data_IF_311366609854
#
_entry.id   IF_311366609854
#
_cell.length_a   1.000
_cell.length_b   1.000
_cell.length_c   1.000
_cell.angle_alpha   90.00
_cell.angle_beta   90.00
_cell.angle_gamma   90.00
#
_symmetry.space_group_name_H-M   'P 1'
#
loop_
_entity.id
_entity.type
_entity.pdbx_description
1 polymer ?
#
# COMPACT_ATOMS: atom_id res chain seq x y z
N UNK A 1 6.10 -4.14 -18.41
CA UNK A 1 5.09 -3.14 -17.63
C UNK A 1 6.47 -3.65 -16.09
N UNK A 2 6.03 -2.88 -15.24
CA UNK A 2 6.99 -3.57 -13.97
C UNK A 2 6.31 -3.18 -13.07
N UNK A 3 6.37 -4.69 -12.33
CA UNK A 3 5.46 -4.92 -11.28
C UNK A 3 6.89 -5.38 -9.76
N UNK A 4 5.90 -4.92 -8.90
CA UNK A 4 6.34 -4.95 -7.37
C UNK A 4 5.45 -5.77 -6.50
N UNK A 5 5.85 -6.64 -5.76
CA UNK A 5 5.02 -7.80 -5.29
C UNK A 5 5.61 -7.85 -3.48
N UNK A 6 4.64 -7.86 -2.78
CA UNK A 6 5.04 -7.91 -1.01
C UNK A 6 3.97 -8.34 -0.60
N UNK A 7 4.52 -8.54 0.99
CA UNK A 7 3.61 -8.62 2.28
C UNK A 7 3.50 -7.50 2.97
N UNK A 8 2.28 -7.23 3.54
CA UNK A 8 1.94 -6.55 4.46
C UNK A 8 3.14 -6.60 6.12
N UNK A 9 4.12 -6.51 6.13
CA UNK A 9 5.23 -6.46 6.72
C UNK A 9 6.13 -7.96 6.83
N UNK A 10 7.01 -8.11 7.94
CA UNK A 10 7.63 -9.41 7.61
C UNK A 10 7.96 -10.28 9.01
N UNK A 11 6.80 -9.94 9.86
CA UNK A 11 6.72 -9.85 11.12
C UNK A 11 6.08 -11.11 11.59
N UNK A 12 5.80 -12.30 10.78
CA UNK A 12 5.01 -13.15 10.82
C UNK A 12 5.42 -14.85 10.70
N UNK A 13 4.31 -15.70 11.13
CA UNK A 13 4.94 -17.38 11.89
C UNK A 13 6.21 -17.63 10.47
N UNK A 14 5.38 -17.76 9.36
CA UNK A 14 6.22 -17.71 8.11
C UNK A 14 7.06 -17.43 7.80
N UNK A 15 7.90 -16.35 8.52
CA UNK A 15 9.36 -16.03 8.89
C UNK A 15 9.81 -16.42 9.96
N UNK A 16 10.62 -17.65 10.05
CA UNK A 16 11.19 -18.23 10.82
C UNK A 16 11.89 -17.08 11.59
N UNK A 17 13.05 -16.17 11.52
CA UNK A 17 13.69 -15.38 11.92
C UNK A 17 13.10 -14.29 12.52
N UNK A 18 11.54 -14.15 12.01
CA UNK A 18 10.76 -12.93 12.35
C UNK A 18 11.99 -11.54 12.28
N UNK A 19 12.81 -11.52 11.57
CA UNK A 19 13.61 -10.22 11.29
C UNK A 19 13.74 -10.07 9.67
N UNK A 20 14.05 -8.64 9.16
CA UNK A 20 13.81 -8.24 7.61
C UNK A 20 15.05 -8.70 6.27
N UNK A 21 15.88 -9.49 7.52
CA UNK A 21 17.24 -9.77 6.43
C UNK A 21 16.61 -11.19 6.17
N UNK A 22 16.08 -12.07 6.41
CA UNK A 22 15.13 -12.95 6.31
C UNK A 22 13.92 -13.11 5.46
N UNK A 23 13.19 -11.75 5.56
CA UNK A 23 12.42 -11.36 4.47
C UNK A 23 12.78 -11.06 3.10
N UNK A 24 14.53 -10.57 3.01
CA UNK A 24 15.14 -9.98 1.71
C UNK A 24 15.78 -11.41 1.14
N UNK A 25 16.36 -12.39 2.07
CA UNK A 25 16.69 -13.30 1.14
C UNK A 25 16.05 -14.54 1.38
N UNK A 26 14.68 -14.84 1.78
CA UNK A 26 13.97 -15.85 1.43
C UNK A 26 12.53 -15.45 1.01
N UNK A 27 11.79 -14.37 1.17
CA UNK A 27 10.76 -14.48 0.61
C UNK A 27 10.67 -14.34 -0.82
N UNK A 28 11.49 -14.24 -1.69
CA UNK A 28 11.33 -13.90 -3.48
C UNK A 28 10.46 -13.07 -3.92
N UNK A 29 10.32 -12.38 -3.36
CA UNK A 29 9.44 -10.56 -3.60
C UNK A 29 10.61 -9.79 -3.37
N UNK A 30 10.29 -8.92 -4.29
CA UNK A 30 10.54 -7.47 -4.84
C UNK A 30 10.39 -6.33 -3.63
N UNK A 31 9.09 -6.17 -3.51
CA UNK A 31 8.67 -5.45 -2.23
C UNK A 31 8.14 -5.34 -0.82
N UNK A 32 7.25 -4.70 0.03
CA UNK A 32 7.04 -4.94 0.99
C UNK A 32 6.48 -3.47 1.54
N UNK A 33 5.34 -3.47 2.14
CA UNK A 33 4.24 -2.45 3.06
C UNK A 33 4.76 -2.85 4.45
N UNK A 34 5.21 -1.76 4.73
CA UNK A 34 5.55 -1.13 6.46
C UNK A 34 4.58 -1.26 7.35
N UNK A 35 3.93 -1.99 7.61
CA UNK A 35 2.43 -1.64 8.28
C UNK A 35 2.73 -1.15 9.68
N UNK A 36 3.82 -1.66 10.52
CA UNK A 36 4.40 -0.91 11.86
C UNK A 36 3.99 0.57 12.29
N UNK A 37 4.61 1.07 11.20
CA UNK A 37 5.08 2.67 11.34
C UNK A 37 3.34 2.98 11.54
N UNK A 38 2.16 2.65 11.13
CA UNK A 38 0.94 3.36 11.19
C UNK A 38 0.72 3.44 12.95
N UNK A 39 1.10 2.29 13.76
CA UNK A 39 0.59 2.31 15.31
C UNK A 39 1.93 3.55 15.72
N UNK A 40 3.20 3.05 15.42
CA UNK A 40 4.55 3.90 16.45
C UNK A 40 5.40 3.74 15.17
N UNK A 41 5.77 5.28 15.44
CA UNK A 41 7.20 5.42 14.63
C UNK A 41 7.78 4.50 15.00
N UNK A 42 8.80 3.97 14.01
CA UNK A 42 9.90 3.12 14.39
C UNK A 42 11.34 3.68 14.99
N UNK A 43 11.97 3.17 15.45
CA UNK A 43 13.27 3.53 15.94
C UNK A 43 14.30 3.88 15.15
N UNK A 44 14.94 5.38 14.90
CA UNK A 44 15.89 5.46 13.71
C UNK A 44 17.13 4.90 13.40
N UNK A 45 17.41 4.15 13.65
CA UNK A 45 18.60 2.44 14.09
C UNK A 45 17.54 1.29 13.09
N UNK A 46 16.28 1.62 13.35
CA UNK A 46 15.61 0.44 12.37
C UNK A 46 15.50 0.75 11.25
N UNK A 47 15.69 2.04 10.74
CA UNK A 47 15.12 2.88 9.55
C UNK A 47 16.71 2.35 8.58
N UNK A 48 17.39 3.06 9.56
CA UNK A 48 19.17 2.43 9.13
C UNK A 48 19.35 1.12 8.64
N UNK A 49 19.37 0.57 9.34
CA UNK A 49 19.27 -0.80 9.20
C UNK A 49 18.47 -1.51 8.05
N UNK A 50 16.88 -1.17 7.82
CA UNK A 50 16.15 -1.73 6.87
C UNK A 50 17.04 -0.65 5.41
N UNK A 51 17.48 0.07 5.39
CA UNK A 51 18.06 0.81 3.86
C UNK A 51 19.24 0.44 4.31
N UNK A 52 20.33 0.00 4.72
CA UNK A 52 21.71 -0.95 4.73
C UNK A 52 21.14 -2.35 3.99
N UNK A 53 20.04 -3.11 4.46
CA UNK A 53 19.90 -4.07 3.88
C UNK A 53 18.61 -4.60 2.94
N UNK A 54 18.00 -3.28 2.72
CA UNK A 54 16.67 -3.88 1.68
C UNK A 54 16.66 -3.53 -0.01
N UNK A 55 18.37 -3.58 0.00
CA UNK A 55 18.99 -3.53 -1.25
C UNK A 55 17.85 -4.37 -2.20
N UNK A 56 17.85 -4.43 -3.08
CA UNK A 56 16.73 -4.81 -3.90
C UNK A 56 15.21 -5.28 -3.75
N UNK A 57 14.81 -4.35 -2.46
CA UNK A 57 13.47 -4.08 -1.81
C UNK A 57 13.10 -2.88 -2.10
N UNK A 58 11.26 -3.07 -2.72
CA UNK A 58 10.67 -1.86 -2.67
C UNK A 58 9.62 -1.55 -1.25
N UNK A 59 9.68 -0.09 -0.98
CA UNK A 59 9.09 -0.28 0.16
C UNK A 59 8.17 0.79 -0.17
N UNK A 60 6.84 0.65 0.51
CA UNK A 60 5.53 1.44 0.32
C UNK A 60 4.85 1.11 2.27
N UNK A 61 5.29 2.71 2.68
CA UNK A 61 5.02 2.62 3.97
C UNK A 61 3.67 3.45 4.62
N UNK A 62 3.31 2.79 5.01
CA UNK A 62 1.95 2.86 5.81
C UNK A 62 2.27 4.33 6.91
N UNK A 63 1.30 5.40 6.76
CA UNK A 63 1.07 6.39 7.32
C UNK A 63 0.84 6.22 8.70
N UNK A 64 1.28 7.16 9.50
CA UNK A 64 0.68 6.79 11.18
C UNK A 64 -0.86 7.42 11.09
N UNK A 65 -1.55 6.55 11.76
CA UNK A 65 -2.56 6.49 12.49
C UNK A 65 -2.98 7.71 12.80
N UNK A 66 -2.31 8.64 13.48
CA UNK A 66 -2.29 10.19 13.61
C UNK A 66 -2.72 11.31 12.76
N UNK A 67 -2.15 10.86 11.63
CA UNK A 67 -2.52 11.97 10.57
C UNK A 67 -4.38 11.31 10.12
N UNK A 68 -4.27 9.81 9.64
CA UNK A 68 -5.47 9.44 8.42
C UNK A 68 -6.82 9.87 10.00
N UNK A 69 -6.73 8.77 10.90
CA UNK A 69 -7.41 8.01 12.05
C UNK A 69 -8.04 9.42 13.25
N UNK A 70 -6.95 10.11 13.90
CA UNK A 70 -7.03 10.91 14.80
C UNK A 70 -7.61 12.30 14.12
N UNK A 71 -6.44 13.07 13.16
CA UNK A 71 -6.67 14.20 13.04
C UNK A 71 -6.80 14.23 11.73
N UNK A 72 -7.59 12.91 11.06
CA UNK A 72 -8.25 13.37 9.69
C UNK A 72 -7.74 14.21 8.78
N UNK A 73 -6.62 14.82 8.76
CA UNK A 73 -5.97 15.51 7.70
C UNK A 73 -6.29 17.12 8.24
N UNK A 74 -6.44 17.25 9.22
CA UNK A 74 -6.66 18.55 9.87
C UNK A 74 -5.15 19.13 9.73
N UNK A 75 -5.33 20.52 10.37
CA UNK A 75 -3.94 21.20 10.54
C UNK A 75 -3.03 20.81 11.44
N UNK A 76 -3.44 19.63 12.45
CA UNK A 76 -2.38 19.15 13.34
C UNK A 76 -1.79 17.52 12.64
N UNK A 77 -2.16 17.62 11.23
CA UNK A 77 -1.47 16.82 10.68
C UNK A 77 -0.03 16.78 9.82
N UNK A 78 0.10 18.23 9.63
CA UNK A 78 0.87 18.51 9.06
C UNK A 78 2.45 18.69 9.66
N UNK A 79 2.78 19.08 10.71
CA UNK A 79 3.63 18.81 11.53
C UNK A 79 4.51 17.13 11.86
N UNK A 80 3.27 16.09 12.13
CA UNK A 80 3.12 14.80 11.87
C UNK A 80 3.76 14.40 10.48
N UNK A 81 3.55 14.76 9.84
CA UNK A 81 3.93 14.20 8.27
C UNK A 81 5.01 14.58 8.15
N UNK A 82 5.28 15.71 8.20
CA UNK A 82 6.71 16.62 8.26
C UNK A 82 7.80 15.61 9.05
N UNK A 83 7.33 15.40 10.20
CA UNK A 83 8.49 14.27 11.16
C UNK A 83 8.56 13.27 10.53
N UNK A 84 7.05 12.34 10.14
CA UNK A 84 7.09 11.10 9.95
C UNK A 84 8.11 10.87 8.93
N UNK A 85 7.86 11.82 7.17
CA UNK A 85 9.01 12.13 6.19
C UNK A 85 10.82 11.99 6.77
N UNK A 86 10.30 12.88 7.32
CA UNK A 86 12.41 13.39 7.78
C UNK A 86 12.31 11.99 8.77
N UNK A 87 12.09 11.22 9.76
CA UNK A 87 12.20 10.12 10.20
C UNK A 87 12.63 9.00 8.94
N UNK A 88 12.19 8.50 8.09
CA UNK A 88 12.47 7.79 6.91
C UNK A 88 13.19 8.30 5.47
N UNK A 89 13.97 9.69 5.92
CA UNK A 89 14.95 10.05 4.84
C UNK A 89 16.32 8.62 4.74
N UNK A 90 16.84 8.36 5.66
CA UNK A 90 17.74 7.04 5.18
C UNK A 90 17.23 5.82 4.20
N UNK A 91 16.12 5.40 4.47
CA UNK A 91 15.37 4.83 3.73
C UNK A 91 14.42 5.56 2.45
N UNK A 92 14.68 6.82 1.99
CA UNK A 92 14.08 7.56 1.22
C UNK A 92 14.27 6.70 -1.01
N UNK A 93 15.73 6.25 -0.49
CA UNK A 93 15.70 5.67 -2.34
C UNK A 93 15.02 4.95 -2.93
N UNK A 94 14.72 3.54 -1.35
CA UNK A 94 14.01 2.42 -1.92
C UNK A 94 12.00 3.09 -1.37
N UNK A 95 11.29 3.49 -1.06
CA UNK A 95 10.76 4.04 -0.66
C UNK A 95 9.51 4.26 -2.03
N UNK A 96 8.44 3.75 -2.85
CA UNK A 96 8.19 4.14 -3.88
C UNK A 96 6.98 5.02 -3.50
N UNK A 97 5.72 4.20 -2.34
CA UNK A 97 4.90 4.88 -1.58
C UNK A 97 4.88 5.25 -0.46
N UNK A 98 3.90 6.06 0.31
CA UNK A 98 3.61 6.65 1.95
C UNK A 98 2.05 5.98 1.15
N UNK A 99 1.39 5.23 2.09
CA UNK A 99 0.59 4.76 2.15
C UNK A 99 -0.78 5.27 2.94
N UNK A 100 -1.68 6.17 2.51
CA UNK A 100 -2.72 6.76 3.98
C UNK A 100 -3.91 5.51 3.68
N UNK A 101 -4.27 5.23 4.34
CA UNK A 101 -4.90 4.62 4.79
C UNK A 101 -6.49 5.13 5.67
N UNK A 102 -7.63 5.65 5.21
CA UNK A 102 -8.74 5.95 5.69
C UNK A 102 -9.86 5.03 6.57
N UNK A 103 -10.43 5.26 7.70
CA UNK A 103 -11.03 4.49 8.21
C UNK A 103 -12.59 4.89 7.83
N UNK A 104 -13.33 3.56 7.83
CA UNK A 104 -14.62 3.23 7.38
C UNK A 104 -15.38 5.29 7.40
N UNK A 105 -15.27 5.60 8.29
CA UNK A 105 -16.09 6.85 9.09
C UNK A 105 -15.17 8.43 8.29
N UNK A 106 -13.76 8.18 7.21
CA UNK A 106 -14.34 9.05 6.41
C UNK A 106 -14.80 8.78 5.43
N UNK A 107 -16.02 10.05 5.07
CA UNK A 107 -16.49 10.08 4.25
C UNK A 107 -16.11 11.22 2.96
N UNK A 108 -17.51 11.34 2.15
CA UNK A 108 -17.00 11.89 1.07
C UNK A 108 -17.13 13.16 1.56
N UNK A 109 -17.84 13.77 2.48
CA UNK A 109 -18.00 14.54 3.06
C UNK A 109 -16.87 15.47 3.72
N UNK A 110 -15.55 15.08 3.68
CA UNK A 110 -13.97 15.47 3.77
C UNK A 110 -13.21 15.60 2.86
N UNK A 111 -14.22 15.51 1.25
CA UNK A 111 -13.39 15.66 0.50
C UNK A 111 -12.66 16.62 0.32
N UNK A 112 -13.13 17.90 0.67
CA UNK A 112 -11.98 19.23 0.41
C UNK A 112 -10.85 19.17 1.47
N UNK A 113 -11.47 18.93 2.94
CA UNK A 113 -10.06 18.53 3.19
C UNK A 113 -9.08 17.76 3.24
N UNK A 114 -9.26 16.66 2.12
CA UNK A 114 -8.52 15.98 1.36
C UNK A 114 -7.81 15.66 0.47
N UNK A 115 -8.86 17.61 -0.14
CA UNK A 115 -7.99 18.00 -1.08
C UNK A 115 -6.92 19.02 -1.27
N UNK A 116 -7.17 19.91 0.30
CA UNK A 116 -6.17 20.33 1.00
C UNK A 116 -5.08 19.87 0.95
N UNK A 117 -5.31 18.99 1.80
CA UNK A 117 -4.03 18.47 2.73
C UNK A 117 -3.03 17.56 1.24
N UNK A 118 -3.31 17.23 0.33
CA UNK A 118 -2.88 17.03 -0.29
C UNK A 118 -2.21 17.66 -1.40
N UNK A 119 -2.78 19.08 -1.73
CA UNK A 119 -2.62 20.19 -2.28
C UNK A 119 -1.50 21.07 -1.60
N UNK A 120 -1.22 20.89 -0.46
CA UNK A 120 -0.33 21.08 0.63
C UNK A 120 0.77 20.64 0.41
N UNK A 121 0.70 19.43 0.50
CA UNK A 121 2.10 18.43 0.20
C UNK A 121 3.44 18.67 -0.40
N UNK A 122 4.45 18.82 -0.37
CA UNK A 122 5.32 19.59 -0.93
C UNK A 122 5.44 18.49 -2.62
N UNK A 123 5.55 19.49 -3.66
CA UNK A 123 5.33 18.35 -5.28
C UNK A 123 7.03 17.25 -5.15
N UNK A 124 7.94 17.19 -4.51
CA UNK A 124 8.23 16.02 -4.27
C UNK A 124 8.04 15.06 -3.76
N UNK A 125 6.91 15.03 -3.32
CA UNK A 125 6.07 13.86 -2.43
C UNK A 125 5.07 13.23 -4.07
N UNK A 126 4.60 14.14 -5.18
CA UNK A 126 3.43 13.78 -5.76
C UNK A 126 3.80 12.69 -7.02
N UNK A 127 2.73 12.06 -6.39
CA UNK A 127 3.10 10.44 -7.33
C UNK A 127 3.66 9.64 -6.70
N UNK A 128 4.00 9.53 -5.12
CA UNK A 128 4.49 9.01 -4.31
C UNK A 128 3.50 8.53 -2.99
N UNK A 129 2.40 9.33 -3.38
CA UNK A 129 1.21 8.93 -2.18
C UNK A 129 0.19 7.93 -2.87
N UNK A 130 -0.34 7.23 -1.70
CA UNK A 130 -1.35 6.18 -2.02
C UNK A 130 -2.55 6.15 -1.47
N UNK A 131 -3.64 6.19 -1.80
CA UNK A 131 -4.65 6.04 -0.81
C UNK A 131 -5.87 5.01 -0.76
N UNK A 132 -6.19 4.54 0.36
CA UNK A 132 -6.66 3.97 0.64
C UNK A 132 -8.14 4.13 1.25
N UNK A 133 -9.38 3.90 0.83
CA UNK A 133 -10.38 4.56 1.63
C UNK A 133 -11.11 2.82 1.71
N UNK A 134 -11.91 2.85 2.92
CA UNK A 134 -12.75 2.31 3.59
C UNK A 134 -14.04 2.44 3.51
N UNK A 135 -14.45 3.71 2.98
CA UNK A 135 -16.33 3.63 3.28
C UNK A 135 -16.77 3.91 1.48
N UNK A 136 -17.62 2.69 1.36
CA UNK A 136 -18.11 2.44 0.07
C UNK A 136 -18.69 4.23 -0.65
N UNK A 137 -18.77 4.98 -0.34
CA UNK A 137 -18.82 6.46 -0.72
C UNK A 137 -17.84 6.80 -1.82
N UNK A 138 -16.77 6.51 -1.48
CA UNK A 138 -15.60 6.76 -2.58
C UNK A 138 -15.26 6.11 -3.49
N UNK A 139 -16.09 4.73 -3.75
CA UNK A 139 -15.98 4.05 -4.77
C UNK A 139 -16.98 4.31 -5.99
N UNK A 140 -17.93 5.07 -5.86
CA UNK A 140 -18.70 5.80 -6.91
C UNK A 140 -18.01 6.34 -7.96
N UNK A 141 -18.62 6.63 -9.12
CA UNK A 141 -17.74 7.18 -10.09
C UNK A 141 -17.34 8.46 -10.26
N UNK A 142 -18.31 9.32 -9.83
CA UNK A 142 -18.25 10.45 -8.95
C UNK A 142 -16.79 11.12 -8.64
N UNK A 143 -16.92 9.88 -7.63
CA UNK A 143 -15.51 10.64 -6.80
C UNK A 143 -14.20 9.63 -6.91
N UNK A 144 -14.20 8.88 -7.86
CA UNK A 144 -12.69 8.11 -8.39
C UNK A 144 -12.62 9.22 -9.26
N UNK A 145 -13.29 9.96 -10.32
CA UNK A 145 -12.93 11.00 -11.01
C UNK A 145 -12.48 12.23 -10.26
N UNK A 146 -13.60 12.88 -9.45
CA UNK A 146 -12.49 13.73 -8.54
C UNK A 146 -11.35 13.47 -7.76
N UNK A 147 -10.95 12.16 -7.54
CA UNK A 147 -9.78 12.30 -6.93
C UNK A 147 -8.30 12.03 -8.41
N UNK A 148 -8.91 11.29 -9.04
CA UNK A 148 -7.71 11.53 -10.11
C UNK A 148 -7.12 12.58 -10.50
N UNK A 149 -8.19 14.05 -10.17
CA UNK A 149 -7.42 15.32 -10.27
C UNK A 149 -6.22 15.66 -8.86
N UNK A 150 -6.29 14.64 -8.31
CA UNK A 150 -5.07 14.88 -6.82
C UNK A 150 -4.08 14.11 -7.78
N UNK A 151 -2.73 14.61 -6.89
CA UNK A 151 -1.86 14.25 -6.94
C UNK A 151 -1.55 12.39 -6.43
N UNK A 152 -2.40 11.52 -5.84
CA UNK A 152 -2.48 10.27 -5.75
C UNK A 152 -3.09 9.50 -6.48
N UNK A 153 -2.74 8.43 -6.32
CA UNK A 153 -3.25 7.21 -6.83
C UNK A 153 -3.57 6.54 -5.91
N UNK A 154 -4.65 5.99 -6.44
CA UNK A 154 -5.62 5.31 -5.62
C UNK A 154 -5.85 3.74 -5.58
N UNK A 155 -6.04 3.32 -4.00
CA UNK A 155 -5.62 1.65 -3.87
C UNK A 155 -7.05 0.81 -4.29
N UNK A 156 -7.09 -0.24 -5.06
CA UNK A 156 -8.08 -1.60 -5.38
C UNK A 156 -7.83 -2.02 -4.01
N UNK A 157 -8.29 -2.09 -3.76
CA UNK A 157 -8.96 -3.27 -2.14
C UNK A 157 -9.58 -4.60 -2.51
N UNK A 158 -8.91 -5.39 -2.35
CA UNK A 158 -9.74 -7.03 -2.32
C UNK A 158 -9.98 -7.21 -0.89
N UNK A 159 -11.39 -6.99 -0.63
CA UNK A 159 -12.02 -7.64 0.81
C UNK A 159 -13.43 -7.56 0.81
N UNK A 160 -13.87 -8.19 1.97
CA UNK A 160 -15.42 -9.10 1.86
C UNK A 160 -16.57 -7.82 1.54
N UNK A 161 -16.22 -6.48 2.03
CA UNK A 161 -17.45 -5.47 2.29
C UNK A 161 -16.82 -4.45 1.29
N UNK A 162 -16.04 -4.38 0.51
CA UNK A 162 -15.22 -3.15 -0.33
C UNK A 162 -15.52 -4.02 -2.23
N UNK A 163 -16.02 -3.42 -2.96
CA UNK A 163 -16.11 -3.86 -4.42
C UNK A 163 -14.11 -4.13 -4.84
N UNK A 164 -14.21 -5.63 -5.41
CA UNK A 164 -13.21 -5.71 -5.58
C UNK A 164 -12.78 -5.35 -6.81
N UNK A 165 -12.82 -3.92 -7.28
CA UNK A 165 -12.71 -3.20 -8.51
C UNK A 165 -11.40 -2.65 -8.60
N UNK A 166 -10.30 -3.17 -9.64
CA UNK A 166 -9.15 -2.66 -9.92
C UNK A 166 -8.99 -1.40 -10.40
N UNK A 167 -8.75 -0.37 -10.00
CA UNK A 167 -8.35 1.12 -10.23
C UNK A 167 -6.85 0.98 -11.15
N UNK A 168 -6.94 1.48 -12.06
CA UNK A 168 -5.84 1.96 -12.80
C UNK A 168 -5.50 3.93 -12.69
N UNK A 169 -4.58 4.19 -12.01
CA UNK A 169 -4.50 5.51 -11.48
C UNK A 169 -3.42 6.15 -11.54
N UNK A 170 -3.07 7.28 -12.71
CA UNK A 170 -2.05 7.63 -13.01
C UNK A 170 -0.87 6.66 -13.72
N UNK A 171 -1.94 5.60 -14.16
CA UNK A 171 -0.77 4.68 -15.22
C UNK A 171 -0.66 3.13 -14.22
N UNK A 172 -0.66 3.22 -12.82
CA UNK A 172 0.00 2.78 -11.80
C UNK A 172 -1.80 1.93 -11.52
N UNK A 173 -1.33 0.48 -10.78
CA UNK A 173 -2.41 0.04 -10.35
C UNK A 173 -1.57 -0.51 -9.12
N UNK A 174 -1.89 0.08 -7.79
CA UNK A 174 -2.11 -0.65 -6.71
C UNK A 174 -3.06 -1.24 -5.60
N UNK A 175 -2.62 -2.81 -5.80
CA UNK A 175 -3.72 -3.48 -4.73
C UNK A 175 -3.42 -3.81 -3.37
N UNK A 176 -4.15 -4.39 -2.59
CA UNK A 176 -4.36 -4.67 -1.42
C UNK A 176 -5.03 -5.97 -1.27
N UNK A 177 -4.53 -6.78 -0.64
CA UNK A 177 -5.78 -7.88 -0.84
C UNK A 177 -5.14 -8.16 0.78
N UNK A 178 -6.79 -8.26 0.91
CA UNK A 178 -7.14 -8.65 2.80
C UNK A 178 -8.05 -9.85 3.42
N UNK A 179 -8.42 -10.14 1.60
CA UNK A 179 -9.22 -11.35 1.83
C UNK A 179 -10.68 -11.51 1.40
N UNK A 180 -11.27 -11.71 0.66
CA UNK A 180 -12.53 -11.78 0.03
C UNK A 180 -13.64 -12.46 1.19
N UNK A 181 -13.89 -13.29 1.89
CA UNK A 181 -14.56 -13.88 2.52
C UNK A 181 -14.43 -13.41 3.81
N UNK A 182 -12.96 -12.80 4.68
CA UNK A 182 -13.23 -13.13 5.71
C UNK A 182 -11.87 -11.93 5.47
N UNK A 183 -11.83 -10.60 6.49
CA UNK A 183 -10.68 -9.93 6.58
C UNK A 183 -9.34 -10.50 7.35
N UNK A 184 -8.37 -10.24 6.65
CA UNK A 184 -7.01 -10.97 6.93
C UNK A 184 -6.67 -12.26 6.88
N UNK A 185 -8.08 -13.19 6.80
CA UNK A 185 -7.84 -14.69 6.98
C UNK A 185 -8.91 -14.96 5.89
N UNK A 186 -8.25 -14.79 4.92
CA UNK A 186 -8.43 -15.65 3.44
C UNK A 186 -7.27 -16.78 2.52
N UNK A 187 -7.30 -17.31 2.26
CA UNK A 187 -6.32 -17.78 1.68
C UNK A 187 -7.07 -18.31 0.03
N UNK A 188 -6.15 -17.32 -0.80
CA UNK A 188 -6.57 -16.89 -1.96
C UNK A 188 -6.33 -18.43 -3.07
N UNK A 189 -7.50 -18.73 -3.64
CA UNK A 189 -7.10 -19.95 -4.58
C UNK A 189 -7.06 -19.67 -6.20
N UNK A 190 -6.18 -20.18 -6.34
CA UNK A 190 -5.11 -20.26 -7.74
C UNK A 190 -6.14 -19.02 -8.88
N UNK A 191 -7.29 -19.64 -9.43
CA UNK A 191 -8.09 -19.32 -9.88
C UNK A 191 -8.26 -17.43 -9.68
N UNK A 192 -8.78 -17.01 -8.20
CA UNK A 192 -8.63 -15.89 -7.70
C UNK A 192 -7.83 -14.98 -8.00
N UNK A 193 -6.28 -15.20 -8.14
CA UNK A 193 -5.34 -14.43 -8.48
C UNK A 193 -4.57 -14.68 -9.41
N UNK A 194 -5.28 -15.98 -10.42
CA UNK A 194 -5.52 -15.26 -11.99
C UNK A 194 -6.43 -14.33 -12.56
N UNK A 195 -7.56 -14.20 -11.93
CA UNK A 195 -8.18 -13.56 -11.94
C UNK A 195 -7.95 -12.32 -12.05
N UNK A 196 -7.28 -11.63 -10.89
CA UNK A 196 -6.90 -10.50 -10.39
C UNK A 196 -5.39 -10.06 -11.37
N UNK A 197 -4.79 -10.93 -11.91
CA UNK A 197 -3.53 -10.61 -12.54
C UNK A 197 -4.35 -10.19 -14.51
N UNK A 198 -5.25 -11.06 -14.48
CA UNK A 198 -5.61 -10.95 -15.76
C UNK A 198 -6.27 -9.73 -16.09
N UNK A 199 -7.12 -9.69 -15.07
CA UNK A 199 -7.90 -7.63 -14.71
C UNK A 199 -6.67 -6.70 -15.11
N UNK A 200 -5.48 -7.01 -14.44
CA UNK A 200 -4.35 -6.11 -13.81
C UNK A 200 -3.93 -5.82 -15.27
N UNK A 201 -3.71 -6.86 -16.13
CA UNK A 201 -2.93 -6.72 -17.17
C UNK A 201 -3.31 -6.30 -18.67
N UNK A 202 -5.48 -6.59 -18.17
CA UNK A 202 -6.22 -6.26 -19.15
C UNK A 202 -6.01 -4.32 -19.63
N UNK A 203 -5.58 -4.08 -17.95
CA UNK A 203 -5.63 -2.26 -17.87
C UNK A 203 -4.53 -1.67 -18.41
N UNK A 204 -3.78 -2.30 -18.92
CA UNK A 204 -2.16 -2.20 -19.47
C UNK A 204 -1.50 -0.72 -18.83
N UNK A 205 -1.49 -1.25 -17.31
CA UNK A 205 -0.33 -0.24 -16.32
C UNK A 205 1.31 -0.28 -17.03
N UNK A 206 1.30 1.22 -16.50
CA UNK A 206 2.77 1.14 -16.57
C UNK A 206 3.67 0.13 -15.63
N UNK A 207 2.72 0.03 -14.10
CA UNK A 207 3.72 -0.50 -12.84
C UNK A 207 2.45 -0.92 -12.07
N UNK A 208 2.42 -2.17 -11.61
CA UNK A 208 1.72 -3.20 -10.86
C UNK A 208 2.30 -3.13 -9.48
N UNK A 209 1.89 -2.36 -8.32
CA UNK A 209 1.90 -2.72 -7.11
C UNK A 209 0.70 -3.96 -6.09
N UNK A 210 1.29 -4.53 -5.39
CA UNK A 210 0.35 -5.59 -4.95
C UNK A 210 0.93 -5.83 -3.63
N UNK A 211 0.11 -5.54 -2.47
CA UNK A 211 0.45 -6.61 -1.17
C UNK A 211 -0.40 -7.12 -0.71
N UNK A 212 -0.13 -7.94 -0.02
CA UNK A 212 -1.42 -9.25 0.68
C UNK A 212 -0.89 -9.00 1.88
N UNK A 213 -2.24 -8.90 2.67
CA UNK A 213 -2.13 -8.62 3.84
C UNK A 213 -3.23 -9.45 4.26
N UNK A 214 -3.53 -10.40 4.14
CA UNK A 214 -4.49 -12.02 4.54
C UNK A 214 -3.53 -13.09 5.65
N UNK A 215 -2.60 -12.16 6.63
CA UNK A 215 -1.92 -12.81 7.91
C UNK A 215 -1.00 -14.59 7.38
N UNK A 216 -1.58 -15.36 7.92
CA UNK A 216 -0.75 -16.49 7.64
C UNK A 216 -0.55 -16.58 6.04
N UNK A 217 -1.16 -16.55 4.95
CA UNK A 217 -1.14 -16.86 3.43
C UNK A 217 -0.55 -16.02 2.78
N UNK A 218 -0.54 -14.52 3.14
CA UNK A 218 0.18 -13.74 2.73
C UNK A 218 1.53 -13.66 1.89
N UNK A 219 2.53 -14.72 2.63
CA UNK A 219 3.38 -15.13 1.30
C UNK A 219 3.28 -15.80 0.69
N UNK A 220 2.62 -17.36 0.41
CA UNK A 220 2.05 -18.12 -0.22
C UNK A 220 1.61 -17.42 -1.58
N UNK A 221 0.24 -16.72 -1.09
CA UNK A 221 -0.34 -16.02 -2.43
C UNK A 221 0.26 -14.90 -2.92
N UNK A 222 1.45 -13.89 -2.01
CA UNK A 222 2.07 -12.92 -2.70
C UNK A 222 3.13 -13.76 -3.69
N UNK A 223 3.35 -14.76 -3.45
CA UNK A 223 4.59 -15.54 -4.35
C UNK A 223 3.93 -16.05 -5.30
N UNK A 224 2.83 -16.84 -5.53
CA UNK A 224 2.10 -17.09 -6.34
C UNK A 224 1.58 -15.93 -7.69
N UNK A 225 1.32 -14.98 -6.66
CA UNK A 225 0.78 -13.45 -8.00
C UNK A 225 1.98 -13.57 -8.76
N UNK A 226 3.15 -12.83 -7.88
CA UNK A 226 4.41 -12.88 -8.69
C UNK A 226 4.94 -13.54 -9.57
N UNK A 227 4.80 -15.04 -9.54
CA UNK A 227 5.17 -15.83 -10.28
C UNK A 227 4.04 -15.84 -11.75
N UNK A 228 3.03 -15.70 -11.34
CA UNK A 228 2.33 -15.48 -12.54
C UNK A 228 2.17 -14.18 -13.66
N UNK A 229 2.65 -12.95 -12.62
CA UNK A 229 3.08 -11.75 -13.12
C UNK A 229 4.54 -12.15 -14.08
N UNK A 230 5.34 -12.42 -13.68
CA UNK A 230 6.38 -13.11 -14.57
C UNK A 230 5.99 -13.96 -15.61
N UNK A 231 5.58 -15.03 -15.50
CA UNK A 231 5.16 -15.37 -16.80
C UNK A 231 3.91 -14.77 -18.29
N UNK A 232 3.47 -13.04 -17.77
CA UNK A 232 2.94 -12.58 -18.61
C UNK A 232 3.44 -11.58 -19.19
N UNK A 233 4.90 -10.79 -18.53
CA UNK A 233 5.69 -10.00 -18.78
C UNK A 233 6.95 -10.06 -19.05
#
# INVERSE_FOLDING_TARGET
MEFYVGTSGWYYSWNKEKNFTWYVNNSQLNAVELNASFYRFPFPNQIKSWAQKGTGIRFSIKVSRRITHIHRLNQDSYPIWEAFVNLFKPLQSLIDFYLFQFPPSFTTKQFDTFVRFFADIPHSFHGRMVTEMRNPEWFQEKWIKEMEQIPVVLVSVDSPDLQNKIILSNNIIYMRFHGRTEWYNHNYLPYELEEAVNQCCSLKPEKIYAFFNNDHFMLDNAQYFYRLLKERV
#
